data_IF_874441351572
#
_entry.id   IF_874441351572
#
_cell.length_a   1.000
_cell.length_b   1.000
_cell.length_c   1.000
_cell.angle_alpha   90.00
_cell.angle_beta   90.00
_cell.angle_gamma   90.00
#
_symmetry.space_group_name_H-M   'P 1'
#
loop_
_entity.id
_entity.type
_entity.pdbx_description
1 polymer ?
#
# COMPACT_ATOMS: atom_id res chain seq x y z
N UNK A 1 4.59 -6.31 2.94
CA UNK A 1 4.98 -7.29 3.82
C UNK A 1 4.33 -9.13 2.62
N UNK A 2 4.64 -9.86 3.23
CA UNK A 2 3.88 -11.11 2.14
C UNK A 2 2.62 -11.17 2.93
N UNK A 3 1.70 -10.20 3.45
CA UNK A 3 0.60 -10.36 3.72
C UNK A 3 -0.58 -9.95 2.55
N UNK A 4 -1.05 -10.45 2.15
CA UNK A 4 -2.40 -10.67 1.51
C UNK A 4 -3.82 -9.67 2.34
N UNK A 5 -3.53 -8.31 1.68
CA UNK A 5 -4.94 -7.71 2.72
C UNK A 5 -6.28 -8.39 2.54
N UNK A 6 -6.58 -9.03 1.38
CA UNK A 6 -8.37 -9.63 0.81
C UNK A 6 -8.67 -9.96 1.94
N UNK A 7 -8.15 -11.18 2.29
CA UNK A 7 -8.94 -12.30 3.37
C UNK A 7 -9.02 -11.71 4.60
N UNK A 8 -7.88 -10.88 4.99
CA UNK A 8 -8.24 -9.96 6.55
C UNK A 8 -9.40 -9.40 6.64
N UNK A 9 -9.62 -8.44 5.12
CA UNK A 9 -10.62 -7.45 5.09
C UNK A 9 -12.06 -8.41 5.28
N UNK A 10 -12.14 -9.51 4.32
CA UNK A 10 -12.87 -10.18 4.24
C UNK A 10 -13.84 -10.67 5.74
N UNK A 11 -12.63 -11.25 6.60
CA UNK A 11 -13.10 -11.70 7.82
C UNK A 11 -13.83 -10.58 8.62
N UNK A 12 -12.94 -9.27 8.52
CA UNK A 12 -13.69 -8.10 9.32
C UNK A 12 -14.79 -7.49 8.54
N UNK A 13 -15.21 -7.66 7.18
CA UNK A 13 -16.62 -7.45 7.24
C UNK A 13 -17.89 -8.46 7.11
N UNK A 14 -17.06 -9.68 6.91
CA UNK A 14 -18.41 -10.94 6.78
C UNK A 14 -18.24 -11.89 8.01
N UNK A 15 -17.74 -11.80 9.09
CA UNK A 15 -17.40 -12.46 10.06
C UNK A 15 -19.01 -11.69 11.46
N UNK A 16 -19.64 -12.46 11.90
CA UNK A 16 -20.44 -11.80 12.63
C UNK A 16 -19.97 -11.93 14.19
N UNK A 17 -19.14 -12.70 14.35
CA UNK A 17 -18.29 -11.95 15.58
C UNK A 17 -17.68 -11.44 15.68
N UNK A 18 -16.56 -10.44 14.24
CA UNK A 18 -16.39 -9.49 14.48
C UNK A 18 -16.96 -8.31 14.17
N UNK A 19 -17.95 -8.11 13.38
CA UNK A 19 -18.46 -7.34 13.01
C UNK A 19 -19.94 -6.72 14.22
N UNK A 20 -19.88 -7.59 14.97
CA UNK A 20 -20.78 -6.98 16.47
C UNK A 20 -19.77 -6.32 16.77
N UNK A 21 -18.95 -6.57 17.38
CA UNK A 21 -18.07 -5.44 18.42
C UNK A 21 -16.87 -3.96 17.22
N UNK A 22 -16.63 -5.02 16.29
CA UNK A 22 -15.74 -3.94 14.98
C UNK A 22 -16.15 -3.57 13.89
N UNK A 23 -15.44 -2.29 13.68
CA UNK A 23 -15.80 -1.92 11.94
C UNK A 23 -14.39 -1.74 11.47
N UNK A 24 -14.25 -2.32 10.19
CA UNK A 24 -12.73 -1.80 9.42
C UNK A 24 -13.21 -0.38 9.04
N UNK A 25 -12.51 0.81 9.60
CA UNK A 25 -12.27 1.95 9.02
C UNK A 25 -11.53 1.95 7.56
N UNK A 26 -10.37 1.48 7.87
CA UNK A 26 -9.63 1.96 6.79
C UNK A 26 -8.14 1.05 6.31
N UNK A 27 -7.88 0.42 5.42
CA UNK A 27 -6.69 -0.31 4.77
C UNK A 27 -5.32 0.80 4.60
N UNK A 28 -4.35 1.01 5.73
CA UNK A 28 -3.49 1.66 5.25
C UNK A 28 -1.92 1.04 5.38
N UNK A 29 -1.52 1.75 4.11
CA UNK A 29 -0.06 0.74 3.62
C UNK A 29 0.67 1.64 3.66
N UNK A 30 2.43 1.20 4.12
CA UNK A 30 3.18 2.05 4.29
C UNK A 30 4.19 1.89 3.10
N UNK A 31 4.47 2.60 2.28
CA UNK A 31 5.66 2.61 0.72
C UNK A 31 6.92 3.04 1.19
N UNK A 32 7.67 2.59 1.22
CA UNK A 32 9.12 2.81 0.66
C UNK A 32 9.46 3.45 -0.35
N UNK A 33 9.61 4.51 -0.74
CA UNK A 33 9.63 5.63 -1.58
C UNK A 33 10.88 5.16 -2.53
N UNK A 34 12.57 4.47 -1.66
CA UNK A 34 13.56 4.36 -2.71
C UNK A 34 13.37 2.90 -3.14
N UNK A 35 12.29 2.36 -2.18
CA UNK A 35 12.48 0.59 -2.68
C UNK A 35 11.25 -0.04 -3.69
N UNK A 36 10.26 0.94 -3.48
CA UNK A 36 8.68 0.39 -4.09
C UNK A 36 9.08 0.26 -5.40
N UNK A 37 9.57 1.00 -6.21
CA UNK A 37 9.91 0.59 -7.68
C UNK A 37 10.31 -0.79 -8.03
N UNK A 38 11.58 -1.46 -6.81
CA UNK A 38 11.87 -2.54 -7.49
C UNK A 38 10.92 -3.56 -7.13
N UNK A 39 10.35 -3.30 -5.85
CA UNK A 39 9.43 -4.65 -5.47
C UNK A 39 8.15 -4.83 -6.47
N UNK A 40 7.90 -3.27 -7.15
CA UNK A 40 7.02 -3.45 -8.24
C UNK A 40 7.01 -4.28 -9.45
N UNK A 41 8.11 -4.51 -9.49
CA UNK A 41 8.79 -4.86 -11.28
C UNK A 41 9.30 -6.05 -10.74
N UNK A 42 9.91 -6.93 -9.52
CA UNK A 42 9.66 -7.89 -9.30
C UNK A 42 9.20 -8.64 -9.67
N UNK A 43 10.15 -9.98 -10.84
CA UNK A 43 9.23 -11.21 -11.35
C UNK A 43 8.48 -12.07 -10.63
N UNK A 44 7.33 -12.52 -10.61
CA UNK A 44 6.35 -13.13 -9.78
C UNK A 44 6.55 -14.35 -10.83
N UNK A 45 6.23 -16.00 -9.81
CA UNK A 45 6.12 -17.14 -10.31
C UNK A 45 4.78 -17.05 -10.85
N UNK A 46 4.65 -17.61 -11.87
CA UNK A 46 3.62 -17.99 -12.55
C UNK A 46 2.07 -18.28 -12.12
N UNK A 47 1.17 -17.62 -12.51
CA UNK A 47 -0.41 -17.72 -11.79
C UNK A 47 -0.31 -16.54 -10.61
N UNK A 48 1.02 -15.85 -9.52
CA UNK A 48 0.61 -15.42 -8.72
C UNK A 48 0.76 -13.59 -8.77
N UNK A 49 -0.12 -13.22 -8.28
CA UNK A 49 0.06 -11.43 -8.22
C UNK A 49 0.73 -11.07 -6.65
N UNK A 50 1.64 -10.00 -7.77
CA UNK A 50 2.58 -9.42 -6.95
C UNK A 50 2.05 -8.68 -5.72
N UNK A 51 2.36 -8.70 -4.46
CA UNK A 51 2.52 -8.24 -3.43
C UNK A 51 2.73 -6.95 -2.96
N UNK A 52 3.37 -6.16 -3.58
CA UNK A 52 3.16 -4.78 -3.65
C UNK A 52 2.09 -4.56 -4.08
N UNK A 53 1.92 -4.60 -5.58
CA UNK A 53 0.92 -4.57 -6.03
C UNK A 53 -0.62 -4.89 -5.80
N UNK A 54 -0.93 -6.00 -4.68
CA UNK A 54 -2.15 -5.92 -4.32
C UNK A 54 -2.07 -4.59 -2.77
N UNK A 55 -1.10 -4.91 -2.13
CA UNK A 55 -1.31 -3.77 -1.08
C UNK A 55 -1.51 -2.56 -1.37
N UNK A 56 -1.08 -1.66 -2.53
CA UNK A 56 -0.88 -0.61 -2.98
C UNK A 56 -2.71 -0.55 -3.41
N UNK A 57 -2.98 -1.74 -4.34
CA UNK A 57 -4.41 -1.67 -5.08
C UNK A 57 -5.28 -1.48 -3.76
N UNK A 58 -5.61 -2.27 -2.85
CA UNK A 58 -6.33 -2.51 -1.93
C UNK A 58 -5.89 -1.28 -0.64
N UNK A 59 -5.32 -0.33 -0.46
CA UNK A 59 -5.06 0.61 0.35
C UNK A 59 -6.21 1.74 0.20
N UNK A 60 -6.85 2.44 1.36
CA UNK A 60 -7.39 3.57 1.51
C UNK A 60 -6.49 4.72 1.41
N UNK A 61 -5.51 4.44 2.04
CA UNK A 61 -4.36 5.43 2.21
C UNK A 61 -3.21 4.83 2.32
N UNK A 62 -2.08 5.58 1.89
CA UNK A 62 -0.59 5.18 1.78
C UNK A 62 0.35 6.14 2.10
N UNK A 63 0.84 5.92 3.16
CA UNK A 63 1.95 6.51 3.91
C UNK A 63 3.64 6.54 3.03
N UNK A 64 3.80 7.35 1.92
CA UNK A 64 4.77 7.04 1.22
C UNK A 64 6.27 7.89 2.30
N UNK A 65 6.71 6.80 2.74
CA UNK A 65 7.54 7.08 3.58
C UNK A 65 9.07 7.13 2.88
N UNK A 66 10.18 7.31 3.28
CA UNK A 66 11.32 7.63 3.17
C UNK A 66 11.80 9.05 1.80
N UNK A 67 10.89 10.03 1.66
CA UNK A 67 11.50 10.67 0.97
C UNK A 67 12.28 11.70 0.99
N UNK A 68 13.00 11.44 1.98
CA UNK A 68 14.23 11.96 2.39
C UNK A 68 15.26 11.22 1.82
N UNK A 69 15.22 9.83 1.25
CA UNK A 69 16.13 9.07 0.63
C UNK A 69 16.60 9.19 -0.91
N UNK A 70 15.76 10.14 -1.31
CA UNK A 70 15.05 10.00 -3.27
C UNK A 70 14.97 11.63 -3.69
N UNK A 71 15.65 11.69 -4.88
CA UNK A 71 15.36 12.62 -5.69
C UNK A 71 13.82 13.25 -5.86
N UNK A 72 13.28 14.45 -5.94
CA UNK A 72 12.62 15.16 -6.39
C UNK A 72 11.43 14.18 -8.10
N UNK A 73 12.27 13.64 -8.84
CA UNK A 73 11.92 13.10 -9.78
C UNK A 73 11.37 11.79 -9.85
N UNK A 74 12.46 10.83 -8.46
CA UNK A 74 12.21 10.04 -7.83
C UNK A 74 10.83 9.80 -7.53
N UNK A 75 10.65 10.61 -6.71
CA UNK A 75 9.19 10.71 -5.76
C UNK A 75 8.07 11.08 -6.67
N UNK A 76 8.06 11.94 -7.69
CA UNK A 76 7.05 12.43 -8.77
C UNK A 76 6.77 10.87 -9.24
N UNK A 77 7.87 10.40 -10.22
CA UNK A 77 7.67 8.91 -10.70
C UNK A 77 7.16 7.83 -10.10
N UNK A 78 7.62 7.95 -8.28
CA UNK A 78 6.61 6.74 -7.55
C UNK A 78 5.21 6.79 -7.04
N UNK A 79 4.99 8.48 -7.23
CA UNK A 79 3.64 8.91 -6.81
C UNK A 79 2.68 8.48 -8.39
N UNK A 80 3.22 9.02 -9.24
CA UNK A 80 2.22 8.33 -10.76
C UNK A 80 2.48 6.71 -10.68
N UNK A 81 3.37 5.70 -10.79
CA UNK A 81 3.52 4.46 -10.71
C UNK A 81 2.31 4.03 -9.57
N UNK A 82 2.34 4.71 -7.92
CA UNK A 82 1.15 4.43 -7.10
C UNK A 82 -0.01 4.59 -7.52
N UNK A 83 -0.19 5.74 -8.31
CA UNK A 83 -1.71 6.65 -8.84
C UNK A 83 -2.45 5.42 -10.00
N UNK A 84 -1.30 5.00 -10.79
CA UNK A 84 -1.66 4.42 -11.90
C UNK A 84 -2.66 2.90 -11.06
N UNK A 85 -1.71 2.42 -10.02
CA UNK A 85 -2.16 0.98 -9.39
C UNK A 85 -3.64 1.55 -8.65
N UNK A 86 -3.59 2.57 -7.92
CA UNK A 86 -4.91 3.00 -7.04
C UNK A 86 -5.01 4.34 -7.15
N UNK A 87 -6.16 4.85 -7.77
CA UNK A 87 -6.44 6.71 -8.17
C UNK A 87 -6.97 6.93 -6.83
N UNK A 88 -7.88 5.84 -6.00
CA UNK A 88 -8.77 6.45 -5.11
C UNK A 88 -7.80 6.61 -3.54
N UNK A 89 -6.70 6.16 -3.49
CA UNK A 89 -5.78 5.95 -2.86
C UNK A 89 -5.34 7.47 -1.81
N UNK A 90 -5.52 8.02 -0.38
CA UNK A 90 -4.95 9.07 -0.48
C UNK A 90 -3.29 8.83 -0.19
N UNK A 91 -2.37 9.65 -0.79
CA UNK A 91 -1.02 9.15 -0.71
C UNK A 91 -0.57 10.42 0.48
N UNK A 92 -0.15 9.63 1.48
CA UNK A 92 0.42 11.27 2.77
C UNK A 92 1.90 10.83 2.67
N UNK A 93 2.83 11.87 2.33
CA UNK A 93 4.49 11.89 2.53
C UNK A 93 4.59 12.03 3.82
N UNK A 94 5.59 11.01 4.31
CA UNK A 94 6.12 11.01 5.29
C UNK A 94 7.75 10.34 5.55
N UNK A 95 8.71 10.99 5.99
CA UNK A 95 10.62 11.11 6.33
C UNK A 95 10.57 10.76 7.84
N UNK A 96 11.48 9.54 7.42
CA UNK A 96 12.01 8.77 8.92
C UNK A 96 10.78 8.33 9.89
N UNK A 97 9.35 8.11 9.31
CA UNK A 97 8.60 7.46 9.61
C UNK A 97 7.49 8.77 10.65
N UNK A 98 8.29 10.23 10.37
CA UNK A 98 7.00 11.18 10.66
C UNK A 98 6.27 11.25 9.73
N UNK A 99 4.82 10.77 10.19
CA UNK A 99 3.13 10.89 8.99
C UNK A 99 3.46 12.43 9.61
N UNK A 100 2.66 13.36 8.47
CA UNK A 100 2.14 14.61 8.37
C UNK A 100 1.15 14.98 8.22
#
# INVERSE_FOLDING_TARGET
GMADPVPIVRTFMSSPEVTCDLRLDAVITVADAKNLRGRLDDTIEEGKVNEAFQQIAFADKIILNKLDLVTSDQAISIKEKIRNINKYAKIVPAVKGRVK
#
